data_IF_884194603707
#
_entry.id   IF_884194603707
#
_cell.length_a   1.000
_cell.length_b   1.000
_cell.length_c   1.000
_cell.angle_alpha   90.00
_cell.angle_beta   90.00
_cell.angle_gamma   90.00
#
_symmetry.space_group_name_H-M   'P 1'
#
loop_
_entity.id
_entity.type
_entity.pdbx_description
1 polymer ?
#
# COMPACT_ATOMS: atom_id res chain seq x y z
N UNK A 1 -76.06 33.63 47.52
CA UNK A 1 -76.13 33.20 46.55
C UNK A 1 -74.09 33.18 45.27
N UNK A 2 -74.22 34.86 45.18
CA UNK A 2 -73.42 35.55 44.54
C UNK A 2 -71.78 35.19 44.93
N UNK A 3 -71.50 35.40 46.25
CA UNK A 3 -70.10 35.24 46.91
C UNK A 3 -69.45 33.55 46.28
N UNK A 4 -70.65 32.45 46.58
CA UNK A 4 -70.33 31.40 46.58
C UNK A 4 -69.93 30.90 45.42
N UNK A 5 -70.42 31.07 43.92
CA UNK A 5 -70.29 31.54 42.53
C UNK A 5 -68.75 31.72 42.06
N UNK A 6 -68.64 32.85 42.89
CA UNK A 6 -67.56 33.51 42.34
C UNK A 6 -66.63 32.41 43.76
N UNK A 7 -66.39 32.63 44.59
CA UNK A 7 -65.46 31.13 44.85
C UNK A 7 -65.18 30.01 44.56
N UNK A 8 -66.32 29.49 43.80
CA UNK A 8 -66.43 28.29 42.85
C UNK A 8 -65.52 28.68 41.71
N UNK A 9 -65.58 29.64 40.98
CA UNK A 9 -65.11 30.10 39.65
C UNK A 9 -63.82 30.15 39.89
N UNK A 10 -63.25 30.98 40.94
CA UNK A 10 -61.90 31.15 41.26
C UNK A 10 -61.16 29.67 41.84
N UNK A 11 -61.85 28.88 42.37
CA UNK A 11 -61.15 27.49 42.82
C UNK A 11 -60.95 26.87 41.74
N UNK A 12 -61.78 26.43 40.40
CA UNK A 12 -61.94 26.12 39.50
C UNK A 12 -60.58 26.59 38.75
N UNK A 13 -60.53 27.90 38.49
CA UNK A 13 -59.69 28.37 37.99
C UNK A 13 -58.20 28.32 38.28
N UNK A 14 -58.10 28.39 39.47
CA UNK A 14 -56.85 27.63 39.96
C UNK A 14 -56.51 26.54 40.10
N UNK A 15 -57.38 25.84 39.97
CA UNK A 15 -57.05 24.34 39.46
C UNK A 15 -56.75 24.18 38.24
N UNK A 16 -57.21 25.00 37.20
CA UNK A 16 -56.99 24.80 35.62
C UNK A 16 -55.97 25.41 35.46
N UNK A 17 -54.87 26.26 36.42
CA UNK A 17 -54.13 26.86 36.21
C UNK A 17 -52.61 25.82 36.74
N UNK A 18 -53.36 24.97 37.85
CA UNK A 18 -52.10 24.07 38.22
C UNK A 18 -51.86 22.53 37.63
N UNK A 19 -52.65 22.43 36.80
CA UNK A 19 -52.97 21.11 35.93
C UNK A 19 -52.51 21.46 34.25
N UNK A 20 -52.39 23.05 34.45
CA UNK A 20 -51.60 23.28 32.81
C UNK A 20 -50.53 23.51 33.24
N UNK A 21 -50.16 23.99 34.65
CA UNK A 21 -48.11 24.05 35.04
C UNK A 21 -47.82 22.65 34.96
N UNK A 22 -48.67 21.61 35.49
CA UNK A 22 -47.82 20.08 35.58
C UNK A 22 -47.81 19.39 34.41
N UNK A 23 -48.65 19.55 33.27
CA UNK A 23 -48.47 19.52 31.97
C UNK A 23 -47.43 19.96 31.55
N UNK A 24 -46.86 21.12 31.43
CA UNK A 24 -45.84 21.80 30.43
C UNK A 24 -44.16 21.08 31.97
N UNK A 25 -44.53 20.81 32.94
CA UNK A 25 -43.41 20.15 33.51
C UNK A 25 -43.06 18.42 33.16
N UNK A 26 -44.14 17.90 32.82
CA UNK A 26 -44.51 16.24 32.36
C UNK A 26 -43.89 16.51 31.03
N UNK A 27 -44.16 17.29 30.18
CA UNK A 27 -43.79 17.70 29.02
C UNK A 27 -42.53 17.75 28.67
N UNK A 28 -41.84 18.76 29.86
CA UNK A 28 -40.60 18.95 29.21
C UNK A 28 -39.52 17.85 29.98
N UNK A 29 -40.00 17.21 31.16
CA UNK A 29 -39.17 16.14 31.28
C UNK A 29 -39.72 14.67 30.65
N UNK A 30 -40.59 14.56 29.50
CA UNK A 30 -40.63 13.49 28.79
C UNK A 30 -39.53 14.07 27.76
N UNK A 31 -39.68 14.94 27.28
CA UNK A 31 -38.91 15.33 26.11
C UNK A 31 -37.48 15.17 26.35
N UNK A 32 -36.73 15.46 27.62
CA UNK A 32 -35.46 15.70 28.10
C UNK A 32 -35.01 14.19 27.92
N UNK A 33 -36.04 13.58 28.67
CA UNK A 33 -35.75 12.08 28.93
C UNK A 33 -35.61 11.23 27.40
N UNK A 34 -36.03 11.54 26.09
CA UNK A 34 -35.84 11.37 24.96
C UNK A 34 -35.21 11.67 24.42
N UNK A 35 -34.87 12.89 24.33
CA UNK A 35 -33.92 13.18 23.63
C UNK A 35 -31.99 12.50 24.60
N UNK A 36 -32.41 12.50 25.84
CA UNK A 36 -31.24 11.90 26.83
C UNK A 36 -31.20 10.11 26.12
N UNK A 37 -31.80 9.46 25.57
CA UNK A 37 -32.11 8.39 25.11
C UNK A 37 -31.53 8.18 23.48
N UNK A 38 -32.29 8.88 22.40
CA UNK A 38 -31.78 9.16 21.42
C UNK A 38 -30.23 9.98 21.33
N UNK A 39 -29.42 10.27 22.17
CA UNK A 39 -28.20 10.59 21.90
C UNK A 39 -27.17 9.71 22.64
N UNK A 40 -27.79 8.70 23.79
CA UNK A 40 -26.97 7.81 23.97
C UNK A 40 -26.96 6.38 23.05
N UNK A 41 -28.59 6.27 22.17
CA UNK A 41 -28.36 5.21 21.18
C UNK A 41 -27.44 5.99 19.96
N UNK A 42 -27.17 7.33 20.01
CA UNK A 42 -26.32 7.55 18.68
C UNK A 42 -24.64 7.41 19.17
N UNK A 43 -24.48 7.36 20.57
CA UNK A 43 -22.90 7.17 21.29
C UNK A 43 -22.71 5.91 20.61
N UNK A 44 -24.06 4.94 21.41
CA UNK A 44 -23.32 3.72 21.43
C UNK A 44 -23.14 3.18 19.68
N UNK A 45 -23.92 3.71 18.87
CA UNK A 45 -23.60 3.43 17.55
C UNK A 45 -22.57 4.23 16.83
N UNK A 46 -22.42 5.16 17.15
CA UNK A 46 -21.26 5.46 16.62
C UNK A 46 -19.71 4.93 17.06
N UNK A 47 -19.59 4.57 18.74
CA UNK A 47 -18.73 3.59 19.40
C UNK A 47 -18.54 2.10 18.50
N UNK A 48 -19.95 1.90 17.88
CA UNK A 48 -19.47 0.50 17.38
C UNK A 48 -19.14 0.94 15.64
N UNK A 49 -19.84 1.90 15.68
CA UNK A 49 -18.86 2.17 13.71
C UNK A 49 -17.40 2.31 13.81
N UNK A 50 -16.78 2.84 14.92
CA UNK A 50 -15.75 3.32 15.01
C UNK A 50 -14.48 2.04 14.94
N UNK A 51 -15.60 0.65 16.01
CA UNK A 51 -14.88 -0.53 16.61
C UNK A 51 -14.38 -1.49 14.80
N UNK A 52 -16.01 -1.05 14.39
CA UNK A 52 -15.85 -2.03 12.69
C UNK A 52 -14.81 -1.31 11.72
N UNK A 53 -14.65 0.23 11.58
CA UNK A 53 -13.72 0.79 10.76
C UNK A 53 -12.52 0.54 11.20
N UNK A 54 -11.98 0.51 12.67
CA UNK A 54 -10.95 -0.19 13.20
C UNK A 54 -10.97 -1.69 12.74
N UNK A 55 -11.36 -2.54 12.97
CA UNK A 55 -11.25 -4.04 12.84
C UNK A 55 -11.14 -4.39 10.82
N UNK A 56 -12.08 -3.16 10.20
CA UNK A 56 -11.75 -3.24 8.53
C UNK A 56 -10.28 -2.71 8.35
N UNK A 57 -10.20 -1.86 9.21
CA UNK A 57 -8.68 -1.28 8.58
C UNK A 57 -7.56 -2.08 8.96
N UNK A 58 -7.51 -3.03 10.29
CA UNK A 58 -6.79 -3.90 10.36
C UNK A 58 -6.51 -4.80 9.25
N UNK A 59 -7.74 -5.06 8.77
CA UNK A 59 -7.89 -6.18 7.53
C UNK A 59 -7.27 -6.31 6.72
N UNK A 60 -7.71 -4.45 6.34
CA UNK A 60 -7.26 -4.26 5.49
C UNK A 60 -5.45 -4.12 5.30
N UNK A 61 -4.69 -3.74 6.28
CA UNK A 61 -3.40 -3.75 6.69
C UNK A 61 -2.85 -4.35 6.26
N UNK A 62 -3.48 -6.18 6.87
CA UNK A 62 -2.74 -7.15 6.56
C UNK A 62 -2.89 -7.92 5.01
N UNK A 63 -3.99 -7.33 4.58
CA UNK A 63 -3.97 -7.59 3.11
C UNK A 63 -2.84 -6.53 2.07
N UNK A 64 -2.65 -5.82 2.59
CA UNK A 64 -1.29 -4.60 1.79
C UNK A 64 -0.20 -5.12 2.12
N UNK A 65 -0.32 -6.03 3.35
CA UNK A 65 1.09 -7.04 3.32
C UNK A 65 1.33 -8.66 2.85
N UNK A 66 0.32 -8.75 2.57
CA UNK A 66 0.27 -10.20 2.26
C UNK A 66 0.46 -9.69 0.29
N UNK A 67 -0.02 -8.83 -0.48
CA UNK A 67 -0.26 -8.24 -1.49
C UNK A 67 1.45 -7.92 -2.15
N UNK A 68 1.98 -7.28 -0.80
CA UNK A 68 3.62 -6.68 -1.37
C UNK A 68 4.36 -7.87 -0.72
N UNK A 69 4.38 -8.94 0.03
CA UNK A 69 5.11 -9.94 -0.13
C UNK A 69 5.00 -10.77 -1.27
N UNK A 70 3.94 -11.00 -1.52
CA UNK A 70 3.62 -11.61 -2.92
C UNK A 70 4.35 -10.91 -4.06
N UNK A 71 4.13 -9.96 -4.24
CA UNK A 71 4.66 -8.84 -5.56
C UNK A 71 6.34 -9.29 -5.31
N UNK A 72 6.79 -8.90 -4.05
CA UNK A 72 8.11 -9.00 -4.03
C UNK A 72 8.59 -10.54 -4.61
N UNK A 73 7.97 -11.48 -3.97
CA UNK A 73 8.51 -12.96 -4.31
C UNK A 73 8.23 -13.22 -5.78
N UNK A 74 7.02 -12.67 -6.24
CA UNK A 74 6.87 -12.70 -7.88
C UNK A 74 7.85 -12.13 -8.59
N UNK A 75 8.52 -11.05 -7.86
CA UNK A 75 9.47 -9.83 -8.87
C UNK A 75 10.60 -10.20 -8.74
N UNK A 76 10.94 -11.46 -8.02
CA UNK A 76 12.03 -11.78 -6.75
C UNK A 76 12.36 -13.08 -8.27
N UNK A 77 10.98 -14.08 -8.21
CA UNK A 77 11.28 -14.93 -9.54
C UNK A 77 11.10 -14.38 -10.76
N UNK A 78 11.16 -13.79 -11.23
CA UNK A 78 11.60 -12.72 -12.47
C UNK A 78 12.75 -12.60 -12.03
N UNK A 79 13.65 -12.85 -11.36
CA UNK A 79 15.02 -12.34 -11.32
C UNK A 79 15.56 -10.63 -11.46
N UNK A 80 13.82 -9.99 -11.43
CA UNK A 80 13.82 -8.61 -11.31
C UNK A 80 13.89 -7.49 -10.13
N UNK A 81 14.85 -5.86 -9.90
CA UNK A 81 14.78 -5.57 -8.90
C UNK A 81 13.56 -5.02 -8.06
N UNK A 82 12.71 -6.36 -7.18
CA UNK A 82 11.54 -5.36 -6.19
C UNK A 82 11.56 -3.95 -5.54
N UNK A 83 10.88 -3.47 -6.18
CA UNK A 83 10.91 -2.02 -5.79
C UNK A 83 10.31 -1.37 -4.76
N UNK A 84 9.49 -2.46 -3.90
CA UNK A 84 9.06 -2.05 -2.36
C UNK A 84 10.32 -2.14 -1.64
N UNK A 85 11.40 -3.32 -1.92
CA UNK A 85 11.98 -3.21 -0.67
C UNK A 85 13.79 -2.93 -0.77
N UNK A 86 13.78 -2.74 -2.45
CA UNK A 86 14.73 -1.76 -2.72
C UNK A 86 14.65 -0.76 -4.12
N UNK A 87 14.71 0.75 -2.72
CA UNK A 87 13.46 1.76 -3.34
C UNK A 87 14.96 2.72 -4.46
N UNK A 88 15.01 2.95 -5.27
CA UNK A 88 15.14 4.21 -6.49
C UNK A 88 16.26 4.51 -5.56
N UNK A 89 16.38 5.24 -4.66
CA UNK A 89 17.35 6.42 -4.42
C UNK A 89 18.44 5.48 -3.36
N UNK A 90 18.13 4.44 -3.20
CA UNK A 90 18.86 3.74 -2.00
C UNK A 90 19.95 2.72 -3.42
N UNK A 91 19.06 2.54 -4.16
CA UNK A 91 20.25 1.76 -5.19
C UNK A 91 21.31 2.94 -6.11
N UNK A 92 20.62 4.31 -6.16
CA UNK A 92 21.24 5.23 -6.90
C UNK A 92 22.63 5.23 -6.00
N UNK A 93 22.49 5.91 -4.55
CA UNK A 93 23.42 6.19 -3.35
C UNK A 93 24.44 4.65 -3.60
N UNK A 94 23.88 3.56 -3.69
CA UNK A 94 24.66 2.30 -3.86
C UNK A 94 25.75 2.16 -5.16
N UNK A 95 25.11 2.34 -6.28
CA UNK A 95 25.60 2.27 -7.74
C UNK A 95 26.94 4.15 -7.37
N UNK A 96 26.18 5.05 -7.05
CA UNK A 96 27.55 6.25 -7.07
C UNK A 96 28.54 5.67 -6.71
N UNK A 97 28.43 4.80 -4.86
CA UNK A 97 29.40 4.25 -4.31
C UNK A 97 30.19 3.05 -4.95
N UNK A 98 29.40 2.19 -5.59
CA UNK A 98 29.86 1.29 -6.52
C UNK A 98 30.88 1.81 -7.58
N UNK A 99 30.52 2.75 -8.61
CA UNK A 99 31.39 3.44 -9.51
C UNK A 99 32.64 4.17 -9.03
N UNK A 100 32.72 4.74 -7.80
CA UNK A 100 33.70 5.29 -7.44
C UNK A 100 35.41 3.92 -6.90
N UNK A 101 34.30 2.69 -6.79
CA UNK A 101 35.55 1.71 -6.23
C UNK A 101 35.85 1.40 -7.53
N UNK A 102 34.75 0.94 -8.70
CA UNK A 102 35.38 0.83 -9.93
C UNK A 102 35.93 1.35 -10.38
N UNK A 103 36.07 2.41 -10.40
CA UNK A 103 36.95 3.81 -11.21
C UNK A 103 38.48 3.62 -10.72
N UNK A 104 38.68 3.07 -9.18
CA UNK A 104 40.31 3.23 -9.03
C UNK A 104 40.54 1.54 -9.22
N UNK A 105 39.96 0.88 -10.00
CA UNK A 105 40.48 -0.38 -10.65
C UNK A 105 40.33 -0.34 -12.11
N UNK A 106 40.07 0.64 -12.93
CA UNK A 106 39.70 0.96 -13.95
C UNK A 106 38.72 -0.13 -14.68
N UNK A 107 37.66 0.19 -13.99
CA UNK A 107 36.63 -0.13 -14.72
C UNK A 107 34.89 1.11 -14.49
N UNK A 108 33.89 0.67 -15.34
CA UNK A 108 33.12 1.53 -15.08
C UNK A 108 31.51 0.68 -15.34
N UNK A 109 30.64 1.65 -14.73
CA UNK A 109 29.24 0.51 -15.19
C UNK A 109 28.81 0.87 -16.16
N UNK A 110 27.85 -0.13 -17.22
CA UNK A 110 27.70 0.03 -18.56
C UNK A 110 26.64 0.74 -18.85
N UNK A 111 25.42 0.33 -16.93
CA UNK A 111 24.18 1.36 -17.38
C UNK A 111 24.45 2.83 -16.46
N UNK A 112 24.08 3.88 -17.34
CA UNK A 112 24.37 5.24 -16.69
C UNK A 112 23.76 4.94 -15.27
N UNK A 113 24.26 6.11 -13.92
CA UNK A 113 23.40 6.01 -12.65
C UNK A 113 22.17 6.66 -13.14
N UNK A 114 22.06 7.71 -13.81
CA UNK A 114 20.71 8.63 -14.75
C UNK A 114 19.69 7.73 -14.98
N UNK A 115 19.80 6.34 -15.52
CA UNK A 115 19.08 6.20 -16.49
C UNK A 115 18.63 4.43 -14.89
N UNK A 116 18.33 4.75 -13.22
CA UNK A 116 18.02 3.77 -12.95
C UNK A 116 16.66 3.01 -12.99
N UNK A 117 16.03 3.89 -13.95
CA UNK A 117 14.41 2.58 -14.62
C UNK A 117 15.64 1.03 -15.42
N UNK A 118 16.06 1.82 -16.07
CA UNK A 118 16.12 0.20 -16.65
C UNK A 118 16.99 -1.26 -15.91
N UNK A 119 17.68 -0.94 -14.71
CA UNK A 119 18.10 -1.40 -13.91
C UNK A 119 17.29 -2.33 -13.44
N UNK A 120 15.39 -1.91 -13.27
CA UNK A 120 14.40 -2.75 -12.82
C UNK A 120 13.62 -3.07 -13.38
N UNK A 121 13.82 -3.18 -15.25
CA UNK A 121 13.86 -3.40 -15.87
C UNK A 121 14.16 -4.69 -16.38
N UNK A 122 15.15 -4.92 -16.05
CA UNK A 122 16.42 -5.79 -16.95
C UNK A 122 16.42 -7.33 -15.07
N UNK A 123 16.24 -8.25 -15.73
CA UNK A 123 16.17 -9.49 -14.89
C UNK A 123 17.80 -9.95 -14.56
N UNK A 124 18.02 -8.80 -13.78
CA UNK A 124 20.09 -8.94 -13.01
C UNK A 124 19.96 -9.12 -11.51
N UNK A 125 18.59 -9.47 -10.87
CA UNK A 125 18.41 -9.77 -9.30
C UNK A 125 18.70 -11.07 -9.22
N UNK A 126 19.33 -11.62 -8.24
CA UNK A 126 18.55 -12.86 -7.55
C UNK A 126 18.27 -13.01 -6.09
N UNK A 127 17.54 -13.96 -5.45
CA UNK A 127 16.93 -13.67 -4.22
C UNK A 127 17.12 -14.47 -3.15
N UNK A 128 17.51 -14.67 -2.21
CA UNK A 128 17.63 -15.58 -1.44
C UNK A 128 17.28 -15.36 0.17
N UNK A 129 16.44 -16.41 -0.03
CA UNK A 129 15.17 -16.26 1.30
C UNK A 129 16.14 -17.22 2.58
N UNK A 130 16.12 -16.57 3.87
CA UNK A 130 16.26 -17.40 4.96
C UNK A 130 14.88 -17.21 5.67
N UNK A 131 15.19 -18.30 6.99
CA UNK A 131 13.97 -17.74 8.27
C UNK A 131 13.37 -17.02 8.28
N UNK A 132 14.60 -15.51 8.65
CA UNK A 132 13.99 -13.90 8.75
C UNK A 132 14.54 -13.32 7.98
N UNK A 133 14.75 -13.68 7.11
CA UNK A 133 16.02 -12.58 5.85
C UNK A 133 15.28 -12.97 4.56
N UNK A 134 15.18 -11.96 3.71
CA UNK A 134 15.09 -11.89 2.08
C UNK A 134 16.19 -11.02 1.98
N UNK A 135 16.74 -11.62 1.17
CA UNK A 135 18.31 -11.02 0.36
C UNK A 135 18.09 -10.99 -1.15
N UNK A 136 18.36 -9.47 -1.59
CA UNK A 136 18.16 -9.21 -2.68
C UNK A 136 20.19 -8.93 -3.28
N UNK A 137 20.02 -9.94 -3.94
CA UNK A 137 21.71 -10.07 -5.11
C UNK A 137 21.44 -9.58 -5.88
N UNK A 138 21.99 -8.13 -6.82
CA UNK A 138 21.81 -7.74 -7.70
C UNK A 138 22.81 -7.26 -8.60
N UNK A 139 23.11 -8.08 -9.30
CA UNK A 139 24.86 -8.29 -10.74
C UNK A 139 24.32 -7.39 -11.67
N UNK A 140 25.20 -6.18 -10.89
CA UNK A 140 25.41 -4.96 -11.95
C UNK A 140 26.48 -4.92 -12.89
N UNK A 141 26.20 -4.78 -14.22
CA UNK A 141 27.52 -5.32 -15.23
C UNK A 141 28.36 -3.90 -15.28
N UNK A 142 29.36 -4.26 -15.19
CA UNK A 142 30.63 -3.40 -15.63
C UNK A 142 31.55 -3.40 -16.93
N UNK A 143 32.08 -2.72 -17.14
CA UNK A 143 33.12 -2.66 -18.28
C UNK A 143 34.56 -1.92 -18.20
N UNK A 144 36.04 -2.40 -18.67
CA UNK A 144 37.02 -2.08 -18.12
C UNK A 144 37.03 -0.71 -19.17
N UNK A 145 37.64 0.34 -18.45
CA UNK A 145 37.52 1.71 -18.98
C UNK A 145 38.72 1.74 -19.99
N UNK A 146 37.93 2.05 -21.47
CA UNK A 146 38.63 2.29 -22.73
C UNK A 146 38.60 1.33 -23.32
N UNK A 147 37.69 0.46 -23.31
CA UNK A 147 37.75 -1.04 -23.32
C UNK A 147 36.88 -1.10 -24.48
N UNK A 148 36.66 -0.98 -26.15
CA UNK A 148 35.08 -1.14 -26.84
C UNK A 148 34.97 -2.25 -27.01
N UNK A 149 33.69 -3.23 -26.42
CA UNK A 149 33.00 -3.91 -26.83
C UNK A 149 32.53 -3.99 -28.37
N UNK A 150 32.95 -4.59 -29.40
CA UNK A 150 32.53 -5.13 -30.81
C UNK A 150 31.59 -6.35 -30.95
N UNK A 151 30.23 -6.66 -30.58
CA UNK A 151 29.96 -8.16 -31.17
C UNK A 151 30.34 -7.81 -32.24
N UNK A 152 31.23 -8.97 -33.08
CA UNK A 152 30.89 -9.73 -33.98
C UNK A 152 29.51 -10.22 -34.42
N UNK A 153 28.93 -9.90 -35.48
CA UNK A 153 27.95 -10.45 -36.26
C UNK A 153 27.43 -12.02 -35.50
N UNK A 154 26.61 -12.53 -35.01
CA UNK A 154 26.13 -13.81 -34.74
C UNK A 154 25.53 -14.72 -35.58
N UNK A 155 26.29 -15.19 -36.46
CA UNK A 155 25.94 -16.33 -37.62
C UNK A 155 25.22 -17.44 -36.88
N UNK A 156 23.95 -17.48 -36.94
CA UNK A 156 23.23 -18.53 -36.51
C UNK A 156 23.40 -19.87 -37.52
N UNK A 157 23.64 -21.12 -37.32
CA UNK A 157 24.21 -22.01 -38.32
C UNK A 157 22.81 -22.90 -38.83
N UNK A 158 22.51 -22.77 -40.02
CA UNK A 158 21.51 -23.37 -40.45
C UNK A 158 21.69 -25.14 -40.68
N UNK A 159 20.79 -25.92 -39.65
CA UNK A 159 20.60 -27.02 -39.69
C UNK A 159 19.56 -27.73 -40.63
N UNK A 160 19.66 -29.23 -41.09
CA UNK A 160 18.70 -29.46 -41.67
C UNK A 160 17.72 -30.74 -40.93
N UNK A 161 16.52 -30.32 -40.61
CA UNK A 161 15.35 -31.96 -39.90
C UNK A 161 14.37 -32.02 -40.22
N UNK A 162 13.94 -33.00 -40.35
CA UNK A 162 12.59 -33.55 -41.24
C UNK A 162 12.27 -33.12 -42.70
N UNK A 163 13.27 -32.50 -43.64
CA UNK A 163 13.42 -32.22 -44.91
C UNK A 163 12.77 -30.48 -44.48
N UNK A 164 13.20 -29.84 -43.79
CA UNK A 164 13.18 -28.71 -43.55
C UNK A 164 14.65 -28.02 -42.94
N UNK A 165 14.87 -26.89 -43.57
CA UNK A 165 15.74 -25.65 -42.93
C UNK A 165 15.58 -25.27 -41.76
N UNK A 166 16.20 -25.79 -40.39
CA UNK A 166 15.64 -24.74 -39.01
C UNK A 166 16.74 -23.82 -39.11
N UNK A 167 16.36 -23.11 -38.27
CA UNK A 167 17.66 -21.99 -37.52
C UNK A 167 17.70 -22.27 -35.80
N UNK A 168 18.96 -22.05 -35.48
CA UNK A 168 19.14 -21.86 -34.08
C UNK A 168 18.74 -20.73 -33.80
N UNK A 169 17.54 -20.68 -33.15
CA UNK A 169 17.49 -19.32 -32.50
C UNK A 169 17.67 -19.39 -31.35
N UNK A 170 19.01 -18.28 -30.41
CA UNK A 170 19.31 -18.19 -29.30
C UNK A 170 18.72 -17.22 -28.73
N UNK A 171 17.95 -17.42 -27.86
CA UNK A 171 17.23 -16.25 -26.76
C UNK A 171 19.10 -15.95 -26.78
N UNK A 172 18.80 -14.13 -26.71
CA UNK A 172 19.95 -13.37 -26.34
C UNK A 172 20.63 -13.74 -24.84
N UNK A 173 21.51 -14.44 -24.90
CA UNK A 173 22.67 -14.91 -23.71
C UNK A 173 24.10 -14.64 -24.13
N UNK A 174 24.15 -13.50 -22.98
CA UNK A 174 25.39 -12.63 -23.79
C UNK A 174 26.80 -14.34 -23.24
N UNK A 175 27.33 -14.60 -24.57
CA UNK A 175 28.09 -14.71 -24.09
C UNK A 175 29.69 -14.19 -24.54
N UNK A 176 30.51 -13.77 -23.05
CA UNK A 176 31.75 -13.03 -22.88
C UNK A 176 33.14 -14.26 -23.71
N UNK A 177 33.26 -13.66 -24.04
CA UNK A 177 35.27 -13.95 -24.24
C UNK A 177 36.26 -12.31 -23.68
#
# INVERSE_FOLDING_TARGET
MKKFLKQLHSGIEHSLIQISNNSKVFNEYHNKNKIGRTFSLTEEKIQHTIFYVYDTMIHVLNLVRLISQIEILNTCKDHKIPSIIVNPQSLQIDLEKLSIELSKKGYSIVIPIHELSRYYKLSIADCTTTENKLYVHIKIPIVLTNQEWKLYELITTLFAWNNETCVLMHEILFMTV
#
